data_IF_850501832725
#
_entry.id   IF_850501832725
#
_cell.length_a   1.000
_cell.length_b   1.000
_cell.length_c   1.000
_cell.angle_alpha   90.00
_cell.angle_beta   90.00
_cell.angle_gamma   90.00
#
_symmetry.space_group_name_H-M   'P 1'
#
loop_
_entity.id
_entity.type
_entity.pdbx_description
1 polymer ?
#
# COMPACT_ATOMS: atom_id res chain seq x y z
N UNK A 1 52.98 -5.17 27.63
CA UNK A 1 51.63 -4.87 28.77
C UNK A 1 51.69 -3.10 28.49
N UNK A 2 50.70 -3.12 27.85
CA UNK A 2 50.47 -1.75 27.48
C UNK A 2 48.63 -1.01 27.84
N UNK A 3 48.63 -1.08 29.07
CA UNK A 3 47.45 -0.36 29.49
C UNK A 3 47.16 1.25 28.29
N UNK A 4 45.85 1.19 28.08
CA UNK A 4 45.39 2.97 28.06
C UNK A 4 43.58 2.68 28.37
N UNK A 5 42.89 3.66 28.73
CA UNK A 5 42.07 3.73 29.22
C UNK A 5 40.64 3.70 28.41
N UNK A 6 39.51 3.07 29.08
CA UNK A 6 38.16 2.91 28.81
C UNK A 6 37.45 4.24 29.38
N UNK A 7 37.34 5.17 28.27
CA UNK A 7 36.17 6.45 28.97
C UNK A 7 35.00 6.11 28.65
N UNK A 8 34.17 5.50 29.89
CA UNK A 8 32.77 6.00 29.73
C UNK A 8 31.86 7.16 30.24
N UNK A 9 31.18 7.55 28.83
CA UNK A 9 31.07 9.00 28.72
C UNK A 9 29.45 8.61 28.84
N UNK A 10 28.59 8.70 30.39
CA UNK A 10 27.16 8.73 30.62
C UNK A 10 26.76 10.01 30.62
N UNK A 11 25.83 10.31 29.82
CA UNK A 11 24.99 11.57 29.25
C UNK A 11 24.06 11.13 30.06
N UNK A 12 23.45 11.67 31.52
CA UNK A 12 22.18 12.06 31.63
C UNK A 12 21.21 13.18 31.55
N UNK A 13 20.52 12.90 30.23
CA UNK A 13 19.68 14.17 30.29
C UNK A 13 17.80 13.41 30.63
N UNK A 14 18.39 14.70 31.93
CA UNK A 14 17.25 15.12 32.84
C UNK A 14 15.77 15.92 31.93
N UNK A 15 14.87 14.88 31.91
CA UNK A 15 13.28 15.61 31.63
C UNK A 15 12.94 16.50 32.16
N UNK A 16 12.04 18.05 32.08
CA UNK A 16 11.45 18.53 32.53
C UNK A 16 10.45 17.95 32.72
N UNK A 17 9.73 17.44 33.36
CA UNK A 17 7.82 17.55 33.78
C UNK A 17 6.72 18.36 32.92
N UNK A 18 6.15 17.96 31.64
CA UNK A 18 5.20 18.13 30.98
C UNK A 18 3.87 18.15 31.62
N UNK A 19 3.59 18.59 32.83
CA UNK A 19 1.93 19.75 33.20
C UNK A 19 1.33 20.57 32.49
N UNK A 20 0.05 19.81 31.78
CA UNK A 20 -0.81 20.10 31.51
C UNK A 20 -2.16 19.16 31.32
N UNK A 21 -3.28 19.71 31.89
CA UNK A 21 -4.54 19.30 31.73
C UNK A 21 -5.26 20.31 32.17
N UNK A 22 -6.23 21.21 31.87
CA UNK A 22 -7.37 21.77 31.87
C UNK A 22 -8.19 22.41 30.69
N UNK A 23 -9.23 22.27 30.72
CA UNK A 23 -10.88 22.96 30.90
C UNK A 23 -10.63 22.23 28.77
N UNK A 24 -11.50 21.05 28.80
CA UNK A 24 -12.60 21.08 27.93
C UNK A 24 -13.83 21.80 27.92
N UNK A 25 -14.21 22.39 26.56
CA UNK A 25 -15.37 23.13 26.88
C UNK A 25 -16.63 22.24 26.21
N UNK A 26 -17.64 22.95 27.72
CA UNK A 26 -19.00 22.32 27.52
C UNK A 26 -19.73 22.40 26.56
N UNK A 27 -20.53 21.45 25.53
CA UNK A 27 -21.33 21.46 24.77
C UNK A 27 -22.73 21.46 25.33
N UNK A 28 -23.30 22.99 24.91
CA UNK A 28 -24.87 22.66 25.32
C UNK A 28 -25.65 21.62 24.27
N UNK A 29 -27.15 21.80 24.55
CA UNK A 29 -27.47 20.69 24.89
C UNK A 29 -28.86 20.18 23.60
N UNK A 30 -28.89 19.15 22.86
CA UNK A 30 -30.25 18.11 22.39
C UNK A 30 -31.25 19.54 22.12
N UNK A 31 -31.36 19.82 20.84
CA UNK A 31 -32.75 20.29 20.42
C UNK A 31 -33.30 19.10 19.12
N UNK A 32 -34.19 18.21 19.95
CA UNK A 32 -34.96 17.50 19.23
C UNK A 32 -36.24 18.51 18.49
N UNK A 33 -36.13 18.51 16.90
CA UNK A 33 -36.65 18.35 15.61
C UNK A 33 -37.33 17.30 15.38
N UNK A 34 -38.96 17.03 15.97
CA UNK A 34 -39.78 16.21 15.46
C UNK A 34 -40.13 16.61 14.13
N UNK A 35 -39.87 16.25 12.68
CA UNK A 35 -40.51 16.59 11.65
C UNK A 35 -41.41 15.21 11.23
N UNK A 36 -42.88 15.46 10.94
CA UNK A 36 -43.35 14.03 10.88
C UNK A 36 -43.33 13.56 9.39
N UNK A 37 -43.63 12.02 9.09
CA UNK A 37 -43.18 11.88 7.88
C UNK A 37 -44.52 12.22 6.80
N UNK A 38 -44.39 13.12 6.04
CA UNK A 38 -45.17 13.21 4.86
C UNK A 38 -45.26 12.41 3.52
N UNK A 39 -46.22 11.83 3.07
CA UNK A 39 -46.23 11.10 2.23
C UNK A 39 -45.88 11.49 0.45
N UNK A 40 -45.28 10.08 0.48
CA UNK A 40 -45.25 9.66 -0.91
C UNK A 40 -45.00 10.86 -2.46
N UNK A 41 -44.36 10.46 -2.89
CA UNK A 41 -44.10 10.81 -4.81
C UNK A 41 -43.02 9.01 -4.65
N UNK A 42 -43.54 8.61 -5.62
CA UNK A 42 -43.41 6.94 -5.99
C UNK A 42 -42.48 7.61 -7.00
N UNK A 43 -41.08 8.42 -7.01
CA UNK A 43 -40.48 8.63 -8.23
C UNK A 43 -39.22 7.59 -8.69
N UNK A 44 -39.86 6.80 -9.92
CA UNK A 44 -39.00 5.55 -10.40
C UNK A 44 -37.04 5.93 -9.74
N UNK A 45 -37.51 4.51 -9.27
CA UNK A 45 -36.37 3.29 -8.89
C UNK A 45 -35.50 3.17 -10.66
N UNK A 46 -34.85 4.03 -10.90
CA UNK A 46 -33.84 3.81 -12.05
C UNK A 46 -32.68 2.91 -11.46
N UNK A 47 -32.87 1.94 -11.47
CA UNK A 47 -31.53 1.23 -11.01
C UNK A 47 -30.27 2.01 -11.63
N UNK A 48 -29.98 2.50 -10.81
CA UNK A 48 -28.13 2.94 -11.01
C UNK A 48 -27.58 1.53 -11.11
N UNK A 49 -26.79 0.86 -12.13
CA UNK A 49 -25.55 -0.06 -11.83
C UNK A 49 -24.40 0.52 -11.64
N UNK A 50 -24.65 1.02 -10.34
CA UNK A 50 -23.18 2.35 -10.05
C UNK A 50 -22.60 1.50 -8.60
N UNK A 51 -21.95 0.59 -8.34
CA UNK A 51 -20.96 0.31 -7.79
C UNK A 51 -19.71 -0.68 -8.53
N UNK A 52 -20.23 -1.67 -9.05
CA UNK A 52 -19.42 -2.70 -9.22
C UNK A 52 -18.30 -2.33 -10.64
N UNK A 53 -18.95 -1.59 -11.56
CA UNK A 53 -18.26 -1.32 -12.80
C UNK A 53 -17.30 -0.56 -13.06
N UNK A 54 -17.44 0.56 -11.70
CA UNK A 54 -16.33 1.22 -11.80
C UNK A 54 -14.83 0.79 -10.97
N UNK A 55 -15.21 -0.22 -10.03
CA UNK A 55 -13.84 -0.98 -9.71
C UNK A 55 -13.53 -1.83 -10.75
N UNK A 56 -14.10 -2.45 -11.15
CA UNK A 56 -13.61 -3.45 -12.61
C UNK A 56 -12.60 -2.46 -14.30
N UNK A 57 -13.55 -1.43 -14.09
CA UNK A 57 -13.06 -0.44 -15.54
C UNK A 57 -11.72 -0.33 -14.63
N UNK A 58 -11.19 0.31 -13.65
CA UNK A 58 -9.88 1.12 -12.65
C UNK A 58 -9.09 -0.18 -13.42
N UNK A 59 -9.67 -1.17 -12.62
CA UNK A 59 -8.64 -2.19 -12.75
C UNK A 59 -8.55 -2.86 -13.90
N UNK A 60 -9.41 -2.48 -14.86
CA UNK A 60 -9.15 -2.80 -16.66
C UNK A 60 -7.85 -2.18 -17.25
N UNK A 61 -8.79 -0.38 -16.65
CA UNK A 61 -7.36 0.69 -17.02
C UNK A 61 -6.01 0.37 -16.73
N UNK A 62 -5.69 0.05 -15.33
CA UNK A 62 -4.18 -0.52 -14.59
C UNK A 62 -4.07 -1.68 -15.61
N UNK A 63 -5.06 -2.65 -15.81
CA UNK A 63 -3.88 -3.70 -16.09
C UNK A 63 -3.62 -3.68 -18.23
N UNK A 64 -4.12 -2.63 -18.68
CA UNK A 64 -4.15 -1.94 -19.52
C UNK A 64 -2.42 -1.04 -19.88
N UNK A 65 -2.11 -0.37 -18.96
CA UNK A 65 -1.20 0.28 -18.59
C UNK A 65 -0.17 -0.30 -17.85
N UNK A 66 -0.07 -1.60 -17.46
CA UNK A 66 0.61 -2.41 -16.99
C UNK A 66 1.28 -3.19 -18.21
N UNK A 67 0.16 -3.46 -19.65
CA UNK A 67 0.70 -4.20 -20.55
C UNK A 67 1.07 -3.10 -21.56
N UNK A 68 0.96 -2.37 -21.71
CA UNK A 68 2.09 -0.91 -22.93
C UNK A 68 3.03 -1.03 -21.71
N UNK A 69 3.22 -1.25 -20.60
CA UNK A 69 4.28 -0.54 -20.11
C UNK A 69 5.47 -1.86 -20.23
N UNK A 70 5.17 -3.00 -20.14
CA UNK A 70 5.95 -4.05 -20.56
C UNK A 70 5.76 -4.32 -21.88
N UNK A 71 5.20 -4.21 -23.00
CA UNK A 71 5.72 -3.68 -24.04
C UNK A 71 6.88 -3.02 -24.44
N UNK A 72 6.83 -1.46 -24.11
CA UNK A 72 7.75 -0.55 -24.21
C UNK A 72 9.16 -0.84 -23.97
N UNK A 73 8.89 -1.90 -22.21
CA UNK A 73 10.02 -1.96 -21.65
C UNK A 73 10.37 -3.55 -22.70
N UNK A 74 10.07 -4.32 -23.02
CA UNK A 74 10.00 -5.62 -23.78
C UNK A 74 11.95 -5.61 -24.57
N UNK A 75 12.06 -4.41 -25.68
CA UNK A 75 13.09 -4.34 -26.18
C UNK A 75 14.55 -3.92 -25.18
N UNK A 76 14.33 -3.35 -24.15
CA UNK A 76 15.22 -2.26 -23.16
C UNK A 76 15.02 -3.45 -22.29
N UNK A 77 14.94 -4.07 -21.56
CA UNK A 77 15.12 -4.31 -20.16
C UNK A 77 15.09 -6.24 -20.16
N UNK A 78 15.99 -6.88 -19.04
CA UNK A 78 15.42 -8.33 -19.48
C UNK A 78 14.25 -8.65 -18.61
N UNK A 79 14.10 -9.90 -18.64
CA UNK A 79 12.40 -10.86 -18.15
C UNK A 79 12.23 -9.86 -16.71
N UNK A 80 13.57 -10.54 -15.94
CA UNK A 80 13.46 -10.39 -14.15
C UNK A 80 13.62 -8.82 -14.21
N UNK A 81 13.76 -7.76 -15.01
CA UNK A 81 13.62 -6.47 -14.62
C UNK A 81 12.22 -5.86 -14.94
N UNK A 82 11.77 -6.47 -15.74
CA UNK A 82 10.30 -6.40 -16.83
C UNK A 82 9.56 -6.47 -15.33
N UNK A 83 9.69 -7.87 -14.93
CA UNK A 83 8.88 -8.47 -13.61
C UNK A 83 8.85 -7.45 -12.58
N UNK A 84 10.23 -7.12 -12.19
CA UNK A 84 10.38 -6.05 -11.06
C UNK A 84 9.87 -4.73 -11.44
N UNK A 85 9.34 -4.33 -12.61
CA UNK A 85 8.81 -3.15 -12.03
C UNK A 85 7.51 -3.10 -12.73
N UNK A 86 6.62 -4.64 -13.11
CA UNK A 86 5.09 -5.24 -12.65
C UNK A 86 5.20 -5.41 -11.16
N UNK A 87 5.83 -5.79 -10.36
CA UNK A 87 6.09 -5.51 -9.12
C UNK A 87 5.58 -4.25 -8.37
N UNK A 88 6.51 -3.42 -8.77
CA UNK A 88 6.23 -2.08 -8.23
C UNK A 88 5.10 -1.51 -8.69
N UNK A 89 5.18 -1.31 -9.89
CA UNK A 89 3.41 -0.68 -10.03
C UNK A 89 2.28 -1.26 -9.66
N UNK A 90 2.67 -2.48 -8.93
CA UNK A 90 1.71 -3.00 -8.85
C UNK A 90 1.37 -2.62 -6.84
N UNK A 91 2.27 -2.63 -6.17
CA UNK A 91 2.14 -1.88 -5.14
C UNK A 91 2.41 -0.44 -5.35
N UNK A 92 2.55 0.71 -5.93
CA UNK A 92 1.95 1.83 -6.18
C UNK A 92 1.08 2.04 -5.68
N UNK A 93 0.17 0.84 -6.58
CA UNK A 93 -1.52 0.77 -6.53
C UNK A 93 -2.09 -0.07 -5.97
N UNK A 94 -0.80 0.28 -5.00
CA UNK A 94 -1.84 -0.18 -3.35
C UNK A 94 -2.38 -1.81 -3.29
N UNK A 95 -1.56 -2.87 -4.74
CA UNK A 95 -1.80 -4.33 -4.45
C UNK A 95 -0.38 -4.53 -3.62
N UNK A 96 -0.68 -5.13 -2.27
CA UNK A 96 0.47 -5.51 -1.64
C UNK A 96 -0.02 -6.90 -1.01
N UNK A 97 -0.51 -7.77 -1.19
CA UNK A 97 -0.78 -9.26 -1.44
C UNK A 97 0.00 -9.87 -2.72
N UNK A 98 1.31 -10.88 -2.21
CA UNK A 98 1.71 -11.34 -3.08
C UNK A 98 1.02 -12.45 -3.64
N UNK A 99 0.32 -12.78 -3.44
CA UNK A 99 -0.66 -13.95 -4.31
C UNK A 99 -1.30 -13.18 -5.58
N UNK A 100 -1.51 -11.92 -5.28
CA UNK A 100 -2.48 -10.91 -6.01
C UNK A 100 -1.52 -10.43 -7.35
N UNK A 101 -0.09 -10.27 -6.50
CA UNK A 101 0.86 -9.74 -7.44
C UNK A 101 1.46 -10.71 -8.58
N UNK A 102 1.27 -11.95 -7.79
CA UNK A 102 2.05 -12.97 -8.91
C UNK A 102 0.99 -13.41 -9.83
N UNK A 103 -0.70 -13.12 -9.53
CA UNK A 103 -1.59 -12.95 -10.16
C UNK A 103 -1.49 -12.37 -11.59
N UNK A 104 -1.29 -11.20 -10.97
CA UNK A 104 -1.13 -10.00 -12.33
C UNK A 104 0.10 -10.27 -13.16
N UNK A 105 0.77 -10.59 -12.57
CA UNK A 105 2.24 -10.96 -13.47
C UNK A 105 2.15 -12.33 -14.24
N UNK A 106 1.16 -13.30 -13.99
CA UNK A 106 0.83 -13.93 -14.86
C UNK A 106 -0.19 -14.34 -15.54
N UNK A 107 -1.17 -13.19 -15.56
CA UNK A 107 -2.14 -12.84 -16.14
C UNK A 107 -1.32 -11.86 -17.92
N UNK A 108 -0.21 -11.70 -17.20
CA UNK A 108 0.93 -10.55 -18.08
C UNK A 108 1.51 -11.77 -19.32
N UNK A 109 1.65 -12.72 -18.80
CA UNK A 109 2.30 -13.86 -19.66
C UNK A 109 3.68 -14.05 -19.43
N UNK A 110 4.00 -14.19 -18.31
CA UNK A 110 5.05 -14.36 -17.17
C UNK A 110 5.02 -15.77 -16.01
N UNK A 111 5.72 -16.35 -15.93
CA UNK A 111 5.91 -17.48 -15.15
C UNK A 111 5.58 -16.71 -13.68
N UNK A 112 4.11 -17.51 -12.79
CA UNK A 112 3.80 -17.32 -12.02
C UNK A 112 5.46 -17.67 -10.98
N UNK A 113 5.88 -18.50 -10.85
CA UNK A 113 6.99 -19.53 -9.92
C UNK A 113 8.20 -18.50 -10.23
N UNK A 114 8.46 -18.10 -11.10
CA UNK A 114 9.42 -16.91 -11.43
C UNK A 114 9.20 -15.31 -10.71
N UNK A 115 8.02 -15.05 -11.19
CA UNK A 115 7.47 -13.46 -10.28
C UNK A 115 7.73 -14.14 -8.74
N UNK A 116 6.98 -15.28 -8.22
CA UNK A 116 7.00 -15.43 -6.82
C UNK A 116 8.76 -15.75 -6.10
N UNK A 117 9.49 -15.96 -6.83
CA UNK A 117 11.06 -15.64 -6.50
C UNK A 117 11.62 -14.17 -6.29
N UNK A 118 11.22 -13.77 -7.62
CA UNK A 118 11.46 -12.06 -8.16
C UNK A 118 11.32 -11.86 -6.47
N UNK A 119 10.24 -11.82 -6.27
CA UNK A 119 9.54 -10.58 -5.38
C UNK A 119 9.88 -11.18 -4.13
N UNK A 120 10.37 -12.64 -3.58
CA UNK A 120 11.02 -13.52 -2.64
C UNK A 120 12.45 -12.74 -1.98
N UNK A 121 13.08 -12.79 -3.44
CA UNK A 121 14.69 -12.50 -3.51
C UNK A 121 15.10 -11.55 -3.16
N UNK A 122 14.07 -10.30 -4.08
CA UNK A 122 14.02 -8.85 -3.56
C UNK A 122 13.54 -8.63 -2.23
N UNK A 123 13.63 -9.51 -1.30
CA UNK A 123 13.42 -9.24 0.08
C UNK A 123 14.16 -10.11 1.28
N UNK A 124 14.09 -10.68 1.13
CA UNK A 124 15.81 -11.54 2.12
C UNK A 124 16.79 -10.48 2.02
N UNK A 125 17.26 -9.38 2.31
CA UNK A 125 17.96 -8.63 2.52
C UNK A 125 19.77 -8.84 1.86
N UNK A 126 19.58 -9.52 0.18
CA UNK A 126 20.87 -9.79 -0.84
C UNK A 126 21.28 -8.12 -1.41
N UNK A 127 22.00 -7.52 -2.00
CA UNK A 127 22.33 -6.30 -2.24
C UNK A 127 21.48 -5.94 -3.02
N UNK A 128 20.74 -6.48 -3.45
CA UNK A 128 19.80 -5.91 -4.64
C UNK A 128 17.92 -5.17 -4.19
N UNK A 129 17.64 -5.54 -3.09
CA UNK A 129 16.52 -5.39 -2.10
C UNK A 129 16.59 -3.97 -1.88
N UNK A 130 16.28 -2.83 -2.95
CA UNK A 130 16.24 -1.98 -2.33
C UNK A 130 14.73 -1.29 -2.73
N UNK A 131 14.01 -1.37 -3.86
CA UNK A 131 13.29 -1.19 -3.99
C UNK A 131 11.62 -1.51 -2.92
N UNK A 132 11.22 -2.96 -2.59
CA UNK A 132 10.85 -3.42 -1.52
C UNK A 132 11.32 -4.54 -0.33
N UNK A 133 9.96 -4.49 0.74
CA UNK A 133 10.19 -5.11 1.68
C UNK A 133 8.64 -6.09 2.27
N UNK A 134 8.81 -6.80 2.85
CA UNK A 134 8.03 -7.42 3.21
C UNK A 134 7.90 -7.48 4.56
N UNK A 135 6.68 -6.75 5.06
CA UNK A 135 5.85 -6.62 6.62
C UNK A 135 5.75 -7.78 7.14
N UNK A 136 5.92 -7.58 8.52
CA UNK A 136 5.39 -9.07 9.37
C UNK A 136 3.99 -9.47 9.12
N UNK A 137 3.62 -8.33 8.90
CA UNK A 137 1.77 -8.94 8.35
C UNK A 137 1.77 -10.24 7.11
N UNK A 138 2.97 -10.10 6.36
CA UNK A 138 3.21 -10.84 5.04
C UNK A 138 3.09 -10.12 3.72
N UNK A 139 2.53 -8.55 3.97
CA UNK A 139 2.41 -7.78 2.67
C UNK A 139 3.52 -6.99 2.55
N UNK A 140 3.73 -6.67 0.89
CA UNK A 140 4.94 -5.78 0.80
C UNK A 140 4.41 -5.08 0.45
N UNK A 141 5.70 -4.25 0.86
CA UNK A 141 5.82 -2.60 1.16
C UNK A 141 6.71 -2.00 0.01
N UNK A 142 6.90 -0.91 -0.65
CA UNK A 142 8.00 -0.10 -1.16
C UNK A 142 8.86 0.17 -0.11
N UNK A 143 10.32 0.29 -0.12
CA UNK A 143 11.18 1.39 0.47
C UNK A 143 11.67 2.23 -0.15
N UNK A 144 11.30 3.37 0.65
CA UNK A 144 11.55 4.95 0.50
C UNK A 144 13.22 5.18 0.61
#
# INVERSE_FOLDING_TARGET
MSDTPKASSTANFTIPASAAPCASPILPPVQSALVPPSAVELAKIEVQPAASDRSTASFNAFFTGLREMVEACRSTLSKAEVVANVIVACLLEGIHEGYRITGIVDKLGFNRQHAGMTLRHMTDGGRTSLLWKQGGDGLYYLID
#
